data_IF_500844534173
#
_entry.id   IF_500844534173
#
_cell.length_a   1.000
_cell.length_b   1.000
_cell.length_c   1.000
_cell.angle_alpha   90.00
_cell.angle_beta   90.00
_cell.angle_gamma   90.00
#
_symmetry.space_group_name_H-M   'P 1'
#
loop_
_entity.id
_entity.type
_entity.pdbx_description
1 polymer ?
#
# COMPACT_ATOMS: atom_id res chain seq x y z
N UNK A 1 -25.09 -38.31 -5.90
CA UNK A 1 -24.90 -37.84 -4.65
C UNK A 1 -23.45 -37.05 -4.67
N UNK A 2 -22.06 -37.97 -5.73
CA UNK A 2 -21.10 -37.58 -5.57
C UNK A 2 -20.49 -36.39 -6.62
N UNK A 3 -21.54 -36.02 -7.77
CA UNK A 3 -21.44 -35.16 -8.56
C UNK A 3 -21.66 -33.65 -7.76
N UNK A 4 -22.34 -33.74 -7.36
CA UNK A 4 -22.74 -32.37 -6.84
C UNK A 4 -21.64 -31.83 -5.44
N UNK A 5 -21.15 -32.77 -4.42
CA UNK A 5 -19.97 -32.34 -3.70
C UNK A 5 -18.84 -32.00 -4.65
N UNK A 6 -18.55 -32.64 -5.61
CA UNK A 6 -17.31 -32.17 -6.17
C UNK A 6 -17.18 -31.06 -7.23
N UNK A 7 -18.70 -30.38 -7.33
CA UNK A 7 -18.85 -28.79 -7.74
C UNK A 7 -17.90 -27.95 -6.44
N UNK A 8 -18.91 -28.27 -5.31
CA UNK A 8 -18.61 -27.49 -3.99
C UNK A 8 -17.52 -27.29 -3.57
N UNK A 9 -16.20 -28.31 -3.93
CA UNK A 9 -14.75 -27.80 -3.31
C UNK A 9 -14.24 -26.73 -4.38
N UNK A 10 -14.21 -26.69 -5.51
CA UNK A 10 -13.68 -25.58 -5.80
C UNK A 10 -14.67 -24.08 -5.96
N UNK A 11 -15.89 -24.30 -5.43
CA UNK A 11 -16.51 -22.70 -5.16
C UNK A 11 -16.21 -22.59 -4.16
N UNK A 12 -15.59 -23.55 -3.11
CA UNK A 12 -15.58 -22.65 -1.88
C UNK A 12 -14.05 -22.66 -1.85
N UNK A 13 -12.95 -22.95 -2.35
CA UNK A 13 -11.66 -22.41 -2.67
C UNK A 13 -11.64 -21.32 -2.86
N UNK A 14 -12.58 -20.66 -3.99
CA UNK A 14 -12.69 -19.45 -4.96
C UNK A 14 -13.46 -18.39 -3.77
N UNK A 15 -13.70 -18.83 -2.79
CA UNK A 15 -14.48 -17.63 -1.85
C UNK A 15 -13.34 -17.68 -0.59
N UNK A 16 -12.41 -18.34 -0.69
CA UNK A 16 -11.18 -18.15 0.16
C UNK A 16 -10.18 -16.91 -0.29
N UNK A 17 -9.99 -17.27 -1.70
CA UNK A 17 -9.00 -16.03 -1.88
C UNK A 17 -9.26 -14.03 -1.68
N UNK A 18 -10.82 -14.03 -1.11
CA UNK A 18 -11.03 -12.90 -0.94
C UNK A 18 -10.72 -11.96 0.09
N UNK A 19 -9.72 -12.73 0.79
CA UNK A 19 -9.64 -11.51 2.13
C UNK A 19 -8.19 -11.46 2.17
N UNK A 20 -7.65 -11.29 0.76
CA UNK A 20 -5.88 -10.45 0.80
C UNK A 20 -6.24 -9.10 0.80
N UNK A 21 -5.53 -9.07 2.31
CA UNK A 21 -5.99 -7.16 2.67
C UNK A 21 -4.59 -6.57 2.12
N UNK A 22 -4.26 -6.24 0.86
CA UNK A 22 -3.23 -6.29 0.27
C UNK A 22 -3.00 -4.26 0.03
N UNK A 23 -2.34 -3.86 0.17
CA UNK A 23 -2.30 -2.10 0.33
C UNK A 23 -3.03 -1.99 -1.00
N UNK A 24 -3.94 -0.59 -0.02
CA UNK A 24 -5.10 0.14 -0.75
C UNK A 24 -4.07 1.25 -2.07
N UNK A 25 -4.46 0.79 -3.43
CA UNK A 25 -3.74 1.60 -5.10
C UNK A 25 -4.55 2.41 -5.45
N UNK A 26 -4.63 3.85 -5.55
CA UNK A 26 -4.96 4.57 -6.15
C UNK A 26 -3.94 5.47 -6.77
N UNK A 27 -4.31 6.13 -8.09
CA UNK A 27 -4.00 6.99 -9.30
C UNK A 27 -4.54 7.76 -9.33
N UNK A 28 -3.69 9.36 -10.18
CA UNK A 28 -4.62 10.43 -10.54
C UNK A 28 -3.60 11.22 -11.10
N UNK A 29 -4.28 11.39 -12.37
CA UNK A 29 -3.67 12.05 -13.39
C UNK A 29 -4.18 13.45 -13.94
N UNK A 30 -3.22 14.66 -14.47
CA UNK A 30 -3.65 15.71 -15.20
C UNK A 30 -4.49 16.06 -16.32
N UNK A 31 -6.03 16.30 -16.19
CA UNK A 31 -6.72 16.29 -17.28
C UNK A 31 -5.72 16.88 -18.68
N UNK A 32 -4.54 17.54 -18.60
CA UNK A 32 -3.87 18.00 -19.55
C UNK A 32 -2.80 17.96 -19.94
N UNK A 33 -2.54 16.16 -19.36
CA UNK A 33 -1.38 15.26 -19.35
C UNK A 33 -1.62 14.58 -20.62
N UNK A 34 -0.38 14.59 -21.86
CA UNK A 34 0.04 14.05 -22.78
C UNK A 34 0.71 13.06 -23.35
N UNK A 35 0.24 12.42 -22.56
CA UNK A 35 1.45 11.51 -22.42
C UNK A 35 1.99 10.95 -23.64
N UNK A 36 0.89 10.93 -24.86
CA UNK A 36 1.39 10.40 -26.41
C UNK A 36 2.98 11.20 -26.63
N UNK A 37 3.22 12.36 -26.21
CA UNK A 37 4.73 13.49 -26.43
C UNK A 37 5.62 12.76 -25.69
N UNK A 38 5.62 12.33 -24.19
CA UNK A 38 6.89 11.90 -23.79
C UNK A 38 6.97 10.08 -24.24
N UNK A 39 8.57 10.38 -24.16
CA UNK A 39 9.07 9.15 -24.45
C UNK A 39 10.42 8.60 -23.62
N UNK A 40 10.68 9.85 -23.20
CA UNK A 40 12.27 9.46 -21.85
C UNK A 40 11.70 9.92 -20.31
N UNK A 41 12.38 9.30 -19.71
CA UNK A 41 12.56 9.57 -18.01
C UNK A 41 13.84 10.08 -17.61
N UNK A 42 13.74 10.78 -16.36
CA UNK A 42 14.96 10.27 -15.27
C UNK A 42 14.48 10.02 -13.81
N UNK A 43 15.17 10.26 -13.04
CA UNK A 43 14.87 10.24 -11.84
C UNK A 43 15.07 11.97 -11.20
N UNK A 44 14.62 12.20 -10.44
CA UNK A 44 14.25 13.40 -9.48
C UNK A 44 15.52 13.12 -8.73
N UNK A 45 16.38 14.19 -8.42
CA UNK A 45 17.55 14.09 -7.99
C UNK A 45 17.49 15.36 -6.86
N UNK A 46 17.43 15.05 -5.73
CA UNK A 46 17.54 13.43 -4.80
C UNK A 46 15.99 13.16 -4.90
N UNK A 47 16.02 11.77 -4.57
CA UNK A 47 14.32 11.27 -4.26
C UNK A 47 13.78 11.94 -3.00
N UNK A 48 12.97 12.10 -3.10
CA UNK A 48 11.90 12.70 -2.12
C UNK A 48 11.70 12.24 -0.90
N UNK A 49 12.26 10.53 -1.01
CA UNK A 49 12.66 9.49 -0.03
C UNK A 49 13.62 9.53 0.56
N UNK A 50 14.49 10.74 0.02
CA UNK A 50 15.82 10.51 0.20
C UNK A 50 16.03 11.63 1.08
N UNK A 51 15.50 11.92 2.33
CA UNK A 51 15.30 12.86 3.20
C UNK A 51 16.90 13.51 3.42
N UNK A 52 17.91 12.52 4.04
CA UNK A 52 19.18 13.15 4.07
C UNK A 52 20.15 13.56 2.85
N UNK A 53 19.52 13.52 1.57
CA UNK A 53 20.02 13.75 0.64
C UNK A 53 21.27 12.53 0.14
N UNK A 54 20.96 11.55 0.70
CA UNK A 54 21.75 10.19 -0.02
C UNK A 54 20.68 9.33 -0.21
N UNK A 55 21.91 8.42 -1.23
CA UNK A 55 20.89 7.08 -1.61
C UNK A 55 20.94 5.79 -0.24
N UNK A 56 19.60 5.32 -0.26
CA UNK A 56 19.71 4.38 0.45
C UNK A 56 19.23 3.04 -0.24
N UNK A 57 19.35 1.69 0.43
CA UNK A 57 19.08 0.03 0.16
C UNK A 57 17.38 0.56 -0.41
N UNK A 58 16.78 1.14 0.38
CA UNK A 58 14.93 0.81 -0.31
C UNK A 58 15.16 2.03 -1.29
N UNK A 59 15.61 2.99 -1.63
CA UNK A 59 15.70 4.11 -2.40
C UNK A 59 16.41 3.48 -3.90
N UNK A 60 17.38 2.49 -3.85
CA UNK A 60 17.90 1.82 -4.88
C UNK A 60 17.07 1.27 -5.39
N UNK A 61 16.54 0.48 -4.75
CA UNK A 61 15.68 -0.83 -4.89
C UNK A 61 13.89 -0.16 -5.80
N UNK A 62 13.48 0.65 -5.18
CA UNK A 62 12.56 1.36 -5.39
C UNK A 62 12.81 2.36 -6.95
N UNK A 63 14.18 2.89 -7.57
CA UNK A 63 14.63 3.00 -8.77
C UNK A 63 14.42 2.08 -9.52
N UNK A 64 15.70 1.14 -9.09
CA UNK A 64 15.34 -0.48 -9.97
C UNK A 64 14.25 -0.83 -10.39
N UNK A 65 13.22 -0.71 -9.77
CA UNK A 65 11.98 -1.07 -10.45
C UNK A 65 10.94 -0.48 -10.97
N UNK A 66 11.14 0.90 -10.82
CA UNK A 66 10.76 1.82 -11.37
C UNK A 66 11.05 2.08 -12.58
N UNK A 67 12.32 2.14 -12.89
CA UNK A 67 13.29 1.78 -14.17
C UNK A 67 12.88 0.94 -14.97
N UNK A 68 12.93 -0.25 -14.18
CA UNK A 68 11.98 -1.55 -15.32
C UNK A 68 10.60 -1.02 -15.93
N UNK A 69 10.18 -1.08 -14.88
CA UNK A 69 8.19 -0.76 -15.31
C UNK A 69 8.41 0.39 -16.53
N UNK A 70 8.80 1.55 -16.24
CA UNK A 70 9.13 2.76 -17.10
C UNK A 70 9.38 1.59 -18.20
N UNK A 71 10.89 1.51 -18.87
CA UNK A 71 11.53 0.71 -20.17
C UNK A 71 10.66 -0.45 -20.36
N UNK A 72 9.85 -1.24 -19.55
CA UNK A 72 8.91 -1.93 -19.92
C UNK A 72 7.40 -1.90 -20.81
N UNK A 73 7.66 -0.53 -20.88
CA UNK A 73 6.37 0.95 -21.30
C UNK A 73 7.10 1.18 -22.23
N UNK A 74 8.13 0.92 -22.60
CA UNK A 74 9.15 1.73 -23.84
C UNK A 74 9.57 3.13 -23.63
N UNK A 75 9.62 4.16 -22.28
CA UNK A 75 10.12 5.24 -22.13
C UNK A 75 11.71 4.53 -22.27
N UNK A 76 12.44 5.67 -22.21
CA UNK A 76 13.98 5.56 -22.60
C UNK A 76 14.31 6.39 -21.05
N UNK A 77 15.48 6.10 -20.43
CA UNK A 77 16.21 6.54 -19.37
C UNK A 77 17.04 7.14 -20.10
N UNK A 78 16.99 8.52 -19.84
CA UNK A 78 17.67 9.81 -20.01
C UNK A 78 17.78 10.84 -18.93
N UNK A 79 19.23 10.45 -18.26
CA UNK A 79 19.33 11.80 -17.34
C UNK A 79 19.92 13.30 -17.70
N UNK A 80 20.12 13.24 -19.32
CA UNK A 80 20.38 15.11 -19.60
C UNK A 80 19.40 15.69 -20.26
N UNK A 81 18.62 14.65 -20.85
CA UNK A 81 16.99 15.84 -21.52
C UNK A 81 16.10 14.45 -21.44
N UNK A 82 15.49 14.36 -20.01
CA UNK A 82 14.48 13.55 -19.84
C UNK A 82 13.14 14.50 -20.37
N UNK A 83 12.33 14.03 -21.15
CA UNK A 83 10.74 14.26 -20.93
C UNK A 83 9.93 14.36 -19.61
N UNK A 84 10.29 13.36 -18.99
CA UNK A 84 9.14 13.50 -17.34
C UNK A 84 10.67 12.85 -16.63
N UNK A 85 10.41 13.51 -15.50
CA UNK A 85 10.81 13.15 -14.08
C UNK A 85 10.14 12.68 -13.35
N UNK A 86 10.68 11.40 -12.78
CA UNK A 86 10.31 10.48 -11.81
C UNK A 86 10.91 10.86 -11.13
N UNK A 87 9.87 11.34 -9.69
CA UNK A 87 9.86 10.92 -8.18
C UNK A 87 9.28 9.93 -7.05
N UNK A 88 10.04 9.13 -6.38
CA UNK A 88 9.67 8.83 -5.66
C UNK A 88 9.55 8.86 -3.98
N UNK A 89 8.67 8.97 -3.17
CA UNK A 89 8.34 9.29 -1.92
C UNK A 89 8.12 8.51 -1.15
N UNK A 90 8.33 8.02 0.12
CA UNK A 90 7.91 6.74 0.80
C UNK A 90 8.46 7.52 2.14
N UNK A 91 7.00 7.04 3.36
CA UNK A 91 7.11 7.34 4.85
C UNK A 91 6.09 6.29 5.53
N UNK A 92 6.56 6.47 6.53
CA UNK A 92 6.16 5.61 7.64
C UNK A 92 5.01 6.53 8.66
N UNK A 93 3.87 6.37 9.33
CA UNK A 93 3.29 6.70 10.12
C UNK A 93 2.73 6.07 10.89
N UNK A 94 2.95 6.42 12.69
CA UNK A 94 2.50 5.23 13.62
C UNK A 94 0.81 5.96 13.42
N UNK A 95 0.15 4.40 13.98
CA UNK A 95 -1.52 4.42 13.62
C UNK A 95 -1.69 3.68 15.26
N UNK A 96 -2.99 4.38 15.89
CA UNK A 96 -3.45 3.64 16.74
C UNK A 96 -5.04 3.52 16.32
N UNK A 97 -5.05 2.35 16.50
CA UNK A 97 -6.86 1.52 16.49
C UNK A 97 -7.04 1.05 17.79
N UNK A 98 -8.22 2.04 17.87
CA UNK A 98 -8.92 1.34 19.27
C UNK A 98 -10.23 0.76 18.88
N UNK A 99 -10.24 0.37 19.31
CA UNK A 99 -11.61 -0.83 18.90
C UNK A 99 -12.14 -1.44 20.68
N UNK A 100 -13.53 -1.14 20.49
CA UNK A 100 -14.41 -1.40 21.95
C UNK A 100 -15.13 -3.00 21.29
N UNK A 101 -14.86 -3.79 21.97
CA UNK A 101 -15.63 -4.91 22.33
C UNK A 101 -16.48 -5.41 23.02
N UNK A 102 -17.47 -5.59 22.84
CA UNK A 102 -18.62 -6.28 24.25
C UNK A 102 -18.70 -7.47 24.73
N UNK A 103 -18.32 -7.53 26.00
CA UNK A 103 -17.82 -8.50 26.67
C UNK A 103 -18.98 -8.80 28.39
N UNK A 104 -18.85 -10.06 28.37
CA UNK A 104 -19.80 -10.58 29.41
C UNK A 104 -19.03 -10.84 30.97
N UNK A 105 -19.24 -9.95 31.41
CA UNK A 105 -18.23 -10.45 33.29
C UNK A 105 -19.35 -10.50 34.11
N UNK A 106 -18.62 -11.46 35.51
CA UNK A 106 -20.03 -11.89 35.95
C UNK A 106 -19.35 -11.54 37.72
N UNK A 107 -21.01 -10.94 38.05
CA UNK A 107 -20.49 -10.36 39.50
C UNK A 107 -21.41 -11.31 40.10
N UNK A 108 -20.54 -11.49 41.63
CA UNK A 108 -21.16 -12.34 42.32
C UNK A 108 -21.77 -11.91 43.27
N UNK A 109 -22.80 -11.78 44.09
CA UNK A 109 -23.06 -11.37 45.36
C UNK A 109 -23.88 -12.51 46.16
N UNK A 110 -24.32 -11.86 47.31
CA UNK A 110 -24.53 -13.08 48.59
C UNK A 110 -25.92 -12.81 48.79
N UNK A 111 -26.84 -14.00 47.99
CA UNK A 111 -28.45 -13.56 48.69
C UNK A 111 -28.85 -14.66 49.36
N UNK A 112 -29.53 -13.94 50.93
CA UNK A 112 -29.83 -14.85 51.80
C UNK A 112 -30.54 -16.10 51.99
N UNK A 113 -31.43 -16.42 50.44
CA UNK A 113 -32.12 -17.74 50.42
C UNK A 113 -31.23 -18.52 49.12
N UNK A 114 -30.31 -17.79 48.29
CA UNK A 114 -29.49 -19.01 47.88
C UNK A 114 -27.79 -18.91 47.65
N UNK A 115 -27.82 -18.73 48.87
CA UNK A 115 -26.15 -18.28 48.69
C UNK A 115 -25.17 -17.32 47.73
N UNK A 116 -24.36 -17.30 47.22
CA UNK A 116 -23.56 -16.83 46.44
C UNK A 116 -24.22 -17.00 44.93
N UNK A 117 -24.80 -15.75 44.47
CA UNK A 117 -25.36 -16.04 42.70
C UNK A 117 -24.78 -15.09 42.02
N UNK A 118 -24.39 -15.94 41.04
CA UNK A 118 -23.71 -15.12 39.92
C UNK A 118 -24.60 -14.18 38.64
N UNK A 119 -24.30 -13.05 38.83
CA UNK A 119 -25.40 -12.67 37.49
C UNK A 119 -24.14 -11.75 36.66
N UNK A 120 -24.52 -11.88 35.12
CA UNK A 120 -23.89 -12.08 34.39
C UNK A 120 -24.40 -10.47 34.46
N UNK A 121 -23.23 -9.38 33.52
CA UNK A 121 -23.12 -7.82 33.60
C UNK A 121 -22.28 -7.75 32.32
N UNK A 122 -22.72 -7.19 31.29
CA UNK A 122 -22.47 -5.87 30.28
C UNK A 122 -21.36 -5.07 30.20
N UNK A 123 -20.12 -4.99 29.41
CA UNK A 123 -19.35 -4.69 29.71
C UNK A 123 -18.47 -4.62 28.64
N UNK A 124 -17.41 -3.13 28.46
CA UNK A 124 -16.51 -3.37 27.50
C UNK A 124 -15.07 -3.44 27.39
N UNK A 125 -14.80 -3.90 26.70
CA UNK A 125 -12.99 -4.29 26.16
C UNK A 125 -12.81 -3.08 25.67
N UNK A 126 -12.23 -2.33 25.89
CA UNK A 126 -10.99 -1.57 25.29
C UNK A 126 -9.96 -2.23 24.76
N UNK A 127 -9.54 -2.36 23.31
CA UNK A 127 -8.33 -2.84 22.81
C UNK A 127 -7.70 -1.77 22.16
N UNK A 128 -6.68 -1.61 22.43
CA UNK A 128 -5.73 -0.81 21.85
C UNK A 128 -4.71 -1.42 21.15
N UNK A 129 -4.93 -1.19 19.48
CA UNK A 129 -3.57 -1.78 18.95
C UNK A 129 -2.79 -0.88 18.03
N UNK A 130 -1.34 -0.95 17.74
CA UNK A 130 -0.65 0.00 17.41
C UNK A 130 -0.18 -0.47 16.47
N UNK A 131 0.03 0.55 14.78
CA UNK A 131 0.58 -0.49 13.68
C UNK A 131 0.98 0.92 12.94
N UNK A 132 1.99 0.31 12.39
CA UNK A 132 3.31 1.68 10.80
C UNK A 132 1.93 1.26 9.91
N UNK A 133 1.71 2.64 9.71
CA UNK A 133 0.98 2.71 7.69
C UNK A 133 2.12 3.14 7.09
N UNK A 134 2.64 2.76 5.97
CA UNK A 134 3.24 3.15 5.13
C UNK A 134 2.50 3.34 3.60
N UNK A 135 2.97 4.66 3.54
CA UNK A 135 2.81 5.09 2.17
C UNK A 135 4.01 5.40 1.32
N UNK A 136 3.52 4.84 -0.33
CA UNK A 136 4.45 5.29 -1.07
C UNK A 136 3.63 5.85 -2.20
N UNK A 137 4.22 6.93 -2.62
CA UNK A 137 3.86 7.20 -4.61
C UNK A 137 5.13 8.15 -5.22
N UNK A 138 4.52 7.83 -6.26
CA UNK A 138 5.64 7.75 -7.76
C UNK A 138 4.82 8.77 -8.18
N UNK A 139 5.39 9.60 -8.61
CA UNK A 139 5.06 10.90 -8.89
C UNK A 139 5.76 11.27 -10.45
N UNK A 140 5.18 11.29 -12.06
CA UNK A 140 5.46 11.79 -13.34
C UNK A 140 5.41 13.18 -13.17
N UNK A 141 6.77 14.22 -13.26
CA UNK A 141 6.01 15.23 -13.95
C UNK A 141 7.10 15.95 -15.18
N UNK A 142 5.95 16.39 -16.03
CA UNK A 142 6.54 17.37 -17.14
C UNK A 142 7.79 17.97 -16.46
N UNK A 143 9.08 18.23 -17.60
CA UNK A 143 10.05 18.74 -17.46
C UNK A 143 9.98 20.06 -17.59
N UNK A 144 9.21 20.07 -18.76
CA UNK A 144 9.08 21.58 -19.62
C UNK A 144 8.13 22.49 -18.75
N UNK A 145 7.00 21.82 -18.61
CA UNK A 145 6.37 22.96 -18.15
C UNK A 145 6.17 22.68 -16.56
N UNK A 146 6.64 22.19 -15.84
CA UNK A 146 7.09 21.62 -14.16
C UNK A 146 5.99 21.19 -13.91
N UNK A 147 4.84 20.32 -14.00
CA UNK A 147 4.19 20.55 -13.53
C UNK A 147 4.11 18.67 -13.69
N UNK A 148 3.24 18.15 -12.57
CA UNK A 148 2.82 16.98 -12.49
C UNK A 148 1.75 16.48 -13.27
N UNK A 149 2.06 15.66 -14.23
CA UNK A 149 1.27 14.31 -14.98
C UNK A 149 0.51 13.56 -14.87
N UNK A 150 1.16 12.47 -14.11
CA UNK A 150 0.28 11.64 -12.97
C UNK A 150 1.34 11.04 -11.89
N UNK A 151 0.63 10.57 -10.50
CA UNK A 151 0.82 10.55 -9.62
C UNK A 151 0.23 9.04 -9.12
N UNK A 152 0.61 7.74 -8.55
CA UNK A 152 0.61 6.77 -8.34
C UNK A 152 0.51 6.38 -6.83
N UNK A 153 -0.17 5.91 -5.94
CA UNK A 153 -0.02 6.06 -4.34
C UNK A 153 -0.65 4.79 -4.14
N UNK A 154 0.43 4.23 -2.84
CA UNK A 154 -0.27 2.99 -2.36
C UNK A 154 0.15 2.93 -0.98
N UNK A 155 -0.62 2.89 -0.37
CA UNK A 155 -1.03 2.87 1.30
C UNK A 155 -1.59 1.47 1.85
N UNK A 156 -0.66 1.15 3.04
CA UNK A 156 -1.00 -0.11 3.38
C UNK A 156 -0.06 -0.54 4.75
N UNK A 157 -0.59 -1.47 5.54
CA UNK A 157 0.49 -1.64 6.75
C UNK A 157 1.45 -2.00 6.65
N UNK A 158 2.73 -1.48 6.80
CA UNK A 158 3.97 -1.70 6.98
C UNK A 158 4.50 -2.71 7.45
N UNK A 159 5.50 -3.93 7.24
CA UNK A 159 5.62 -4.30 7.84
C UNK A 159 6.95 -3.87 9.28
N UNK A 160 7.05 -5.23 10.46
CA UNK A 160 7.79 -4.69 10.97
C UNK A 160 9.31 -4.67 10.84
N UNK A 161 9.45 -5.63 10.37
CA UNK A 161 11.10 -5.78 9.82
C UNK A 161 12.04 -5.20 8.92
N UNK A 162 12.73 -4.72 9.05
CA UNK A 162 13.57 -3.77 7.53
C UNK A 162 13.48 -4.63 6.30
N UNK A 163 13.93 -5.91 6.34
CA UNK A 163 14.08 -7.05 5.72
C UNK A 163 12.73 -6.95 4.55
N UNK A 164 11.75 -7.38 5.46
CA UNK A 164 10.51 -7.42 4.83
C UNK A 164 9.90 -6.19 4.16
N UNK A 165 9.96 -5.17 4.76
CA UNK A 165 9.91 -3.48 3.91
C UNK A 165 11.16 -3.61 2.54
N UNK A 166 12.03 -3.64 2.76
CA UNK A 166 12.74 -3.99 1.42
C UNK A 166 12.00 -5.34 0.38
N UNK A 167 11.76 -6.06 0.73
CA UNK A 167 11.04 -6.94 -0.22
C UNK A 167 9.60 -6.71 -0.65
N UNK A 168 8.93 -5.85 0.70
CA UNK A 168 7.94 -5.37 -0.14
C UNK A 168 7.87 -4.32 -1.26
N UNK A 169 9.14 -3.21 -0.88
CA UNK A 169 9.02 -2.50 -2.38
C UNK A 169 8.62 -3.05 -3.57
N UNK A 170 9.14 -4.34 -4.34
CA UNK A 170 8.81 -4.48 -5.42
C UNK A 170 7.27 -4.66 -6.12
N UNK A 171 6.81 -5.40 -5.09
CA UNK A 171 5.41 -5.46 -4.87
C UNK A 171 4.44 -4.43 -5.01
N UNK A 172 4.97 -3.22 -4.13
CA UNK A 172 4.44 -2.09 -3.95
C UNK A 172 4.35 -1.36 -5.42
N UNK A 173 5.80 -1.29 -5.43
CA UNK A 173 6.16 -0.40 -6.91
C UNK A 173 5.40 -1.07 -8.06
N UNK A 174 5.23 -2.44 -8.29
CA UNK A 174 4.60 -3.01 -9.41
C UNK A 174 3.05 -2.58 -9.29
N UNK A 175 2.21 -2.71 -7.94
CA UNK A 175 0.74 -2.59 -7.95
C UNK A 175 0.36 -0.69 -8.54
N UNK A 176 1.71 0.48 -7.89
CA UNK A 176 1.67 1.66 -8.46
C UNK A 176 1.56 1.13 -9.86
N UNK A 177 2.52 0.88 -10.35
CA UNK A 177 2.67 1.27 -12.06
C UNK A 177 1.34 0.24 -12.56
N UNK A 178 0.68 -0.89 -12.25
CA UNK A 178 -0.37 -1.09 -12.79
C UNK A 178 -1.62 -0.29 -12.87
N UNK A 179 -1.30 0.99 -12.35
CA UNK A 179 -2.14 2.14 -12.32
C UNK A 179 -2.01 2.96 -13.55
N UNK A 180 -0.60 3.03 -14.25
CA UNK A 180 0.00 3.98 -14.84
C UNK A 180 -0.06 2.89 -16.28
N UNK A 181 -1.33 3.31 -17.35
CA UNK A 181 -1.92 2.63 -18.64
C UNK A 181 -1.24 3.17 -19.62
N UNK A 182 -0.49 4.14 -19.71
CA UNK A 182 0.36 4.69 -20.76
C UNK A 182 2.01 3.91 -21.27
N UNK A 183 1.91 3.78 -22.09
CA UNK A 183 3.56 3.59 -23.05
C UNK A 183 3.92 4.65 -23.96
N UNK A 184 5.28 4.75 -24.29
CA UNK A 184 5.53 5.60 -25.04
C UNK A 184 5.56 5.34 -26.33
N UNK A 185 5.18 6.56 -27.07
CA UNK A 185 5.00 6.40 -28.69
C UNK A 185 6.01 5.66 -29.44
#
# INVERSE_FOLDING_TARGET
MSFLLRAVAPLLLLLLAACATGPQVSSTESANAEFHRYRSFAFYEPLAMERGGYATPASERARAVARREMEARGYRYDPEAPDLWLNINAYLVERTNVSSMPTIDWAYYYSYRHGYVAVPFHTERTLVSEYREGTMNVDLVDVQRNRLVWEGVATGRAPRSQADRLARIDETMALIFRQFPYGAP
#
